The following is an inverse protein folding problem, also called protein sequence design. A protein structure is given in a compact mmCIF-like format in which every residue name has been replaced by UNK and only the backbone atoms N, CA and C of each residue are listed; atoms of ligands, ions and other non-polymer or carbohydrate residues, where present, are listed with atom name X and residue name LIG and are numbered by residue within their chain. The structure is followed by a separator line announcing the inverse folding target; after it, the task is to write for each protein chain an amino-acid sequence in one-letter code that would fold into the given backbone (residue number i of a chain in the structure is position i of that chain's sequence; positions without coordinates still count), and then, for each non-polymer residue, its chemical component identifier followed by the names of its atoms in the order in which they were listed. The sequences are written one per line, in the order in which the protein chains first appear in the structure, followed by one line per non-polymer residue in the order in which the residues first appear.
data_IF_368248462757
#
_entry.id   IF_368248462757
#
_cell.length_a   1.000
_cell.length_b   1.000
_cell.length_c   1.000
_cell.angle_alpha   90.00
_cell.angle_beta   90.00
_cell.angle_gamma   90.00
#
_symmetry.space_group_name_H-M   'P 1'
#
loop_
_entity.id
_entity.type
_entity.pdbx_description
1 polymer ?
#
# COMPACT_ATOMS: atom_id res chain seq x y z
N UNK A 1 -42.74 -18.19 -2.48
CA UNK A 1 -41.55 -18.03 -1.42
C UNK A 1 -40.54 -17.23 -2.45
N UNK A 2 -40.32 -16.18 -2.04
CA UNK A 2 -39.08 -15.31 -2.41
C UNK A 2 -38.50 -14.86 -1.49
N UNK A 3 -37.13 -15.76 -1.89
CA UNK A 3 -35.83 -15.70 -1.31
C UNK A 3 -35.59 -14.20 -1.48
N UNK A 4 -35.48 -13.33 -0.37
CA UNK A 4 -34.36 -12.04 -0.28
C UNK A 4 -33.17 -12.14 -0.36
N UNK A 5 -32.38 -12.53 -1.60
CA UNK A 5 -31.25 -12.74 -1.26
C UNK A 5 -30.50 -11.24 -0.88
N UNK A 6 -29.61 -10.89 0.22
CA UNK A 6 -28.81 -10.30 0.25
C UNK A 6 -27.39 -9.99 0.19
N UNK A 7 -27.09 -9.10 -0.40
CA UNK A 7 -25.39 -9.34 -0.80
C UNK A 7 -24.56 -9.53 0.70
N UNK A 8 -23.72 -10.81 0.70
CA UNK A 8 -22.43 -10.52 1.56
C UNK A 8 -21.55 -9.49 2.30
N UNK A 9 -20.75 -9.30 3.04
CA UNK A 9 -19.96 -8.08 2.23
C UNK A 9 -18.79 -8.82 1.37
N UNK A 10 -18.39 -10.05 1.44
CA UNK A 10 -16.98 -10.17 0.56
C UNK A 10 -17.73 -10.30 -0.95
N UNK A 11 -19.19 -10.69 -0.98
CA UNK A 11 -19.63 -10.48 -2.37
C UNK A 11 -19.58 -9.14 -2.78
N UNK A 12 -19.68 -8.01 -1.79
CA UNK A 12 -20.07 -6.08 -2.44
C UNK A 12 -18.54 -6.32 -2.77
N UNK A 13 -17.31 -6.41 -1.76
CA UNK A 13 -16.26 -6.18 -1.97
C UNK A 13 -15.49 -7.03 -3.35
N UNK A 14 -16.21 -7.98 -4.39
CA UNK A 14 -15.85 -8.56 -5.13
C UNK A 14 -16.95 -7.76 -6.33
N UNK A 15 -17.98 -7.53 -6.13
CA UNK A 15 -18.62 -6.48 -6.88
C UNK A 15 -18.32 -4.99 -7.12
N UNK A 16 -17.32 -4.41 -5.87
CA UNK A 16 -16.76 -2.92 -5.91
C UNK A 16 -15.82 -2.75 -6.97
N UNK A 17 -14.34 -3.86 -7.08
CA UNK A 17 -13.41 -3.78 -7.62
C UNK A 17 -13.30 -4.41 -8.50
N UNK A 18 -14.81 -5.32 -9.06
CA UNK A 18 -14.68 -6.15 -10.38
C UNK A 18 -14.00 -6.94 -10.24
N UNK A 19 -13.49 -7.90 -9.01
CA UNK A 19 -12.52 -9.00 -8.89
C UNK A 19 -13.54 -10.50 -8.62
N UNK A 20 -13.33 -11.21 -8.83
CA UNK A 20 -13.17 -12.62 -8.69
C UNK A 20 -13.99 -13.18 -7.13
N UNK A 21 -14.99 -13.59 -7.14
CA UNK A 21 -15.66 -13.97 -5.94
C UNK A 21 -14.54 -14.66 -5.70
N UNK A 22 -14.08 -15.94 -6.45
CA UNK A 22 -12.92 -17.04 -6.37
C UNK A 22 -11.84 -16.44 -5.34
N UNK A 23 -11.10 -15.43 -5.89
CA UNK A 23 -10.34 -14.82 -5.54
C UNK A 23 -10.37 -14.03 -3.89
N UNK A 24 -11.37 -13.51 -3.40
CA UNK A 24 -12.18 -12.83 -2.72
C UNK A 24 -12.14 -13.94 -1.57
N UNK A 25 -12.70 -15.06 -1.89
CA UNK A 25 -12.95 -16.36 -0.94
C UNK A 25 -11.43 -16.76 -0.60
N UNK A 26 -10.59 -16.54 -1.89
CA UNK A 26 -8.89 -17.22 -1.61
C UNK A 26 -8.14 -16.19 -0.54
N UNK A 27 -8.75 -14.73 -0.77
CA UNK A 27 -8.06 -13.88 0.09
C UNK A 27 -8.23 -14.29 1.72
N UNK A 28 -10.02 -14.26 1.42
CA UNK A 28 -10.16 -14.34 3.06
C UNK A 28 -9.72 -15.46 3.91
N UNK A 29 -9.46 -16.55 2.93
CA UNK A 29 -9.38 -17.93 3.65
C UNK A 29 -7.50 -18.11 3.92
N UNK A 30 -6.99 -17.52 3.45
CA UNK A 30 -5.70 -17.46 3.29
C UNK A 30 -5.01 -16.12 4.40
N UNK A 31 -5.18 -15.44 4.27
CA UNK A 31 -4.82 -14.56 5.02
C UNK A 31 -5.18 -14.52 6.29
N UNK A 32 -3.84 -14.05 7.18
CA UNK A 32 -4.20 -14.40 8.73
C UNK A 32 -3.42 -13.23 9.59
N UNK A 33 -3.64 -13.09 10.73
CA UNK A 33 -3.07 -11.80 11.85
C UNK A 33 -1.45 -12.16 11.25
N UNK A 34 -0.69 -13.09 11.21
CA UNK A 34 0.63 -13.53 11.36
C UNK A 34 1.27 -13.43 9.69
N UNK A 35 -0.02 -12.91 8.39
CA UNK A 35 0.48 -13.27 7.40
C UNK A 35 2.01 -12.11 7.16
N UNK A 36 2.89 -12.27 6.38
CA UNK A 36 3.54 -11.57 6.46
C UNK A 36 4.19 -10.78 4.67
N UNK A 37 5.34 -10.40 4.63
CA UNK A 37 5.06 -9.44 3.04
C UNK A 37 5.17 -10.86 2.05
N UNK A 38 6.14 -11.92 2.25
CA UNK A 38 6.29 -13.00 1.37
C UNK A 38 5.10 -13.81 1.01
N UNK A 39 3.87 -14.05 1.95
CA UNK A 39 2.90 -14.83 2.60
C UNK A 39 1.77 -13.65 1.94
N UNK A 40 1.89 -12.79 1.82
CA UNK A 40 1.04 -11.42 0.89
C UNK A 40 1.20 -11.52 0.04
N UNK A 41 2.55 -11.47 -0.86
CA UNK A 41 2.93 -11.47 -2.36
C UNK A 41 2.20 -12.73 -3.05
N UNK A 42 2.53 -13.88 -2.31
CA UNK A 42 2.08 -14.89 -2.29
C UNK A 42 0.43 -15.01 -2.80
N UNK A 43 -0.14 -14.95 -1.50
CA UNK A 43 -1.75 -14.80 -1.79
C UNK A 43 -2.21 -13.52 -2.57
N UNK A 44 -1.41 -12.71 -2.93
CA UNK A 44 -1.56 -11.54 -4.11
C UNK A 44 -1.86 -12.45 -5.33
N UNK A 45 -0.60 -12.74 -5.75
CA UNK A 45 -0.25 -13.76 -6.90
C UNK A 45 -1.40 -14.71 -7.21
N UNK A 46 -1.84 -15.62 -6.40
CA UNK A 46 -2.42 -16.73 -6.18
C UNK A 46 -3.85 -16.05 -6.67
N UNK A 47 -4.42 -15.04 -6.78
CA UNK A 47 -5.33 -14.38 -7.42
C UNK A 47 -5.96 -14.93 -9.00
N UNK A 48 -6.79 -15.58 -9.13
CA UNK A 48 -7.74 -15.80 -10.22
C UNK A 48 -7.47 -14.95 -11.28
N UNK A 49 -7.50 -13.90 -11.33
CA UNK A 49 -7.09 -12.78 -12.45
C UNK A 49 -5.83 -13.44 -13.01
N UNK A 50 -4.98 -13.68 -12.61
CA UNK A 50 -3.95 -14.18 -13.02
C UNK A 50 -3.37 -15.79 -14.01
N UNK A 51 -4.40 -16.13 -13.50
CA UNK A 51 -5.06 -17.74 -14.32
C UNK A 51 -4.68 -17.36 -15.71
N UNK A 52 -5.05 -15.99 -16.29
CA UNK A 52 -5.20 -15.84 -17.59
C UNK A 52 -3.36 -15.47 -18.72
N UNK A 53 -3.22 -15.38 -17.34
CA UNK A 53 -1.34 -15.31 -17.71
C UNK A 53 -1.00 -16.55 -19.07
N UNK A 54 -0.61 -15.87 -19.70
CA UNK A 54 -0.17 -17.08 -21.31
C UNK A 54 0.86 -17.90 -20.83
N UNK A 55 1.30 -18.88 -20.76
CA UNK A 55 2.38 -20.34 -20.46
C UNK A 55 2.64 -19.92 -21.64
N UNK A 56 3.71 -19.74 -22.50
CA UNK A 56 4.35 -19.98 -23.58
C UNK A 56 5.57 -21.05 -23.85
N UNK A 57 5.89 -22.26 -24.58
CA UNK A 57 6.74 -22.55 -24.18
C UNK A 57 8.10 -22.29 -24.42
N UNK A 58 9.09 -22.56 -24.19
CA UNK A 58 10.52 -21.89 -23.66
C UNK A 58 10.37 -21.12 -22.86
N UNK A 59 9.60 -20.61 -22.25
CA UNK A 59 9.31 -19.63 -21.06
C UNK A 59 10.37 -20.07 -19.52
N UNK A 60 10.09 -21.23 -19.56
CA UNK A 60 10.42 -21.70 -18.51
C UNK A 60 11.68 -21.82 -17.61
N UNK A 61 12.93 -21.48 -18.51
CA UNK A 61 14.32 -21.12 -18.31
C UNK A 61 14.22 -19.72 -18.06
N UNK A 62 13.50 -18.71 -18.54
CA UNK A 62 13.40 -17.51 -17.85
C UNK A 62 12.80 -17.05 -17.27
N UNK A 63 11.56 -17.79 -16.98
CA UNK A 63 10.99 -17.42 -15.34
C UNK A 63 11.79 -17.95 -14.37
N UNK A 64 12.80 -18.67 -14.49
CA UNK A 64 13.61 -19.96 -13.47
C UNK A 64 14.92 -18.97 -12.92
N UNK A 65 15.46 -18.33 -14.57
CA UNK A 65 16.59 -16.89 -14.32
C UNK A 65 16.13 -16.38 -13.49
N UNK A 66 14.82 -15.26 -13.86
CA UNK A 66 14.27 -14.42 -13.02
C UNK A 66 14.08 -14.81 -11.52
N UNK A 67 13.53 -16.05 -11.00
CA UNK A 67 13.35 -16.57 -9.77
C UNK A 67 14.56 -16.07 -8.74
N UNK A 68 15.81 -17.03 -9.71
CA UNK A 68 17.16 -16.73 -9.29
C UNK A 68 17.56 -15.64 -8.87
N UNK A 69 17.16 -14.68 -8.89
CA UNK A 69 18.27 -13.22 -8.90
C UNK A 69 16.42 -12.31 -8.31
N UNK A 70 15.63 -12.81 -7.82
CA UNK A 70 14.42 -12.36 -6.59
C UNK A 70 14.91 -12.06 -5.41
N UNK A 71 14.55 -11.63 -4.48
CA UNK A 71 14.69 -11.28 -3.11
C UNK A 71 13.77 -12.17 -2.18
N UNK A 72 12.85 -12.76 -2.83
CA UNK A 72 12.01 -13.61 -2.15
C UNK A 72 12.13 -14.87 -2.75
N UNK A 73 12.58 -16.09 -2.16
CA UNK A 73 12.61 -17.50 -2.81
C UNK A 73 11.56 -18.13 -2.89
N UNK A 74 11.56 -18.29 -3.86
CA UNK A 74 9.78 -19.68 -4.37
C UNK A 74 10.30 -21.36 -3.34
N UNK A 75 9.26 -21.63 -2.86
CA UNK A 75 9.61 -23.21 -1.98
C UNK A 75 9.16 -23.89 -3.86
N UNK A 76 9.64 -25.08 -3.91
CA UNK A 76 9.69 -25.31 -5.16
C UNK A 76 8.41 -24.98 -6.27
N UNK A 77 9.43 -24.00 -7.12
CA UNK A 77 8.17 -23.64 -8.06
C UNK A 77 8.05 -24.50 -9.62
N UNK A 78 6.48 -24.27 -9.67
CA UNK A 78 6.31 -24.70 -11.32
C UNK A 78 6.61 -23.62 -11.69
N UNK A 79 7.86 -23.47 -13.26
CA UNK A 79 7.71 -22.41 -13.59
C UNK A 79 6.52 -22.27 -15.23
N UNK A 80 6.03 -23.47 -14.77
CA UNK A 80 4.66 -23.26 -15.82
C UNK A 80 3.17 -23.04 -15.17
N UNK A 81 3.23 -22.78 -14.10
CA UNK A 81 2.54 -22.03 -13.07
C UNK A 81 2.01 -20.61 -13.63
N UNK A 82 0.93 -20.14 -13.88
CA UNK A 82 0.84 -18.76 -14.04
C UNK A 82 0.50 -18.09 -12.71
N UNK A 83 0.26 -18.67 -12.09
CA UNK A 83 0.69 -17.88 -10.56
C UNK A 83 1.90 -17.86 -10.05
N UNK A 84 2.99 -18.88 -10.25
CA UNK A 84 4.04 -18.40 -10.42
C UNK A 84 4.94 -17.44 -11.12
N UNK A 85 4.51 -17.46 -12.53
CA UNK A 85 5.12 -16.13 -13.22
C UNK A 85 4.48 -15.24 -12.52
N UNK A 86 3.43 -14.88 -11.91
CA UNK A 86 2.42 -13.50 -11.71
C UNK A 86 3.42 -13.05 -10.30
N UNK A 87 3.41 -14.06 -9.46
CA UNK A 87 4.17 -13.81 -8.75
C UNK A 87 6.24 -13.26 -8.86
N UNK A 88 6.57 -13.86 -9.52
CA UNK A 88 7.87 -13.47 -10.45
C UNK A 88 8.09 -12.24 -10.88
N UNK A 89 7.05 -11.93 -11.79
CA UNK A 89 6.80 -10.59 -12.03
C UNK A 89 6.88 -9.45 -11.13
N UNK A 90 5.85 -9.66 -10.37
CA UNK A 90 5.71 -9.26 -9.23
C UNK A 90 6.80 -8.08 -8.59
N UNK A 91 7.74 -9.07 -8.14
CA UNK A 91 8.76 -9.00 -7.11
C UNK A 91 10.15 -8.46 -8.29
N UNK A 92 9.88 -8.72 -9.51
CA UNK A 92 11.17 -8.36 -10.94
C UNK A 92 10.53 -6.94 -10.54
N UNK A 93 8.97 -6.66 -11.09
CA UNK A 93 8.30 -5.36 -10.81
C UNK A 93 9.15 -4.48 -10.15
N UNK A 94 8.85 -4.84 -8.93
CA UNK A 94 9.13 -4.39 -7.36
C UNK A 94 10.77 -3.65 -7.10
N UNK A 95 11.74 -4.77 -7.92
CA UNK A 95 13.09 -4.62 -8.55
C UNK A 95 13.72 -3.93 -9.50
N UNK A 96 12.50 -3.39 -9.74
CA UNK A 96 13.16 -2.73 -11.40
C UNK A 96 13.78 -3.55 -12.22
N UNK A 97 13.69 -4.61 -12.41
CA UNK A 97 14.51 -5.48 -13.07
C UNK A 97 13.98 -5.53 -14.73
N UNK A 98 14.41 -5.00 -15.37
CA UNK A 98 14.02 -5.08 -16.49
C UNK A 98 13.80 -6.74 -17.14
N UNK A 99 12.17 -7.20 -17.81
CA UNK A 99 11.93 -8.43 -18.27
C UNK A 99 11.68 -8.27 -19.72
N UNK A 100 12.70 -8.97 -20.50
CA UNK A 100 12.81 -8.80 -21.75
C UNK A 100 12.05 -10.16 -22.20
N UNK A 101 12.38 -10.35 -24.08
CA UNK A 101 11.79 -11.10 -24.41
C UNK A 101 10.80 -11.83 -24.50
N UNK A 102 9.53 -12.69 -25.03
CA UNK A 102 8.37 -13.17 -24.37
C UNK A 102 7.66 -12.85 -23.26
N UNK A 103 8.59 -12.18 -22.36
CA UNK A 103 8.26 -12.13 -21.02
C UNK A 103 7.79 -10.49 -20.90
N UNK A 104 8.17 -9.20 -22.09
CA UNK A 104 8.07 -8.00 -21.81
C UNK A 104 7.03 -7.75 -21.83
N UNK A 105 5.67 -8.08 -21.94
CA UNK A 105 4.88 -7.61 -22.20
C UNK A 105 3.72 -7.59 -20.81
N UNK A 106 4.40 -9.32 -19.69
CA UNK A 106 3.37 -9.92 -18.82
C UNK A 106 3.31 -8.67 -18.05
N UNK A 107 4.27 -8.20 -17.25
CA UNK A 107 4.31 -7.45 -16.15
C UNK A 107 2.91 -6.56 -16.00
N UNK A 108 3.04 -5.59 -16.87
CA UNK A 108 1.91 -4.73 -17.70
C UNK A 108 0.59 -5.53 -16.88
N UNK A 109 0.45 -6.50 -17.71
CA UNK A 109 -1.16 -7.24 -17.33
C UNK A 109 -1.47 -7.50 -15.72
N UNK A 110 0.29 -7.80 -15.37
CA UNK A 110 0.02 -8.33 -13.97
C UNK A 110 -0.37 -6.84 -12.86
N UNK A 111 0.75 -5.89 -13.42
CA UNK A 111 0.51 -4.92 -12.74
C UNK A 111 -1.15 -4.05 -12.73
N UNK A 112 -1.91 -4.04 -13.85
CA UNK A 112 -3.13 -3.72 -14.02
C UNK A 112 -4.07 -4.26 -13.11
N UNK A 113 -3.86 -5.47 -12.77
CA UNK A 113 -4.71 -6.38 -11.74
C UNK A 113 -4.52 -6.06 -10.57
N UNK A 114 -3.07 -6.03 -10.03
CA UNK A 114 -2.62 -6.11 -8.87
C UNK A 114 -3.46 -4.50 -7.79
N UNK A 115 -3.30 -3.63 -8.43
CA UNK A 115 -3.66 -2.48 -7.77
C UNK A 115 -5.06 -2.49 -7.56
N UNK A 116 -5.90 -2.74 -8.38
CA UNK A 116 -7.59 -3.61 -7.98
C UNK A 116 -7.78 -4.61 -6.75
N UNK A 117 -6.56 -5.36 -6.92
CA UNK A 117 -6.75 -6.67 -5.91
C UNK A 117 -6.47 -6.70 -4.72
N UNK A 118 -5.15 -5.42 -4.43
CA UNK A 118 -4.27 -5.25 -3.35
C UNK A 118 -5.31 -4.51 -2.45
N UNK A 119 -6.32 -3.66 -3.08
CA UNK A 119 -7.60 -2.53 -2.58
C UNK A 119 -8.77 -3.61 -2.26
N UNK A 120 -8.85 -4.28 -2.74
CA UNK A 120 -9.73 -5.87 -2.25
C UNK A 120 -9.33 -6.23 -1.13
N UNK A 121 -7.98 -6.35 -1.14
CA UNK A 121 -7.44 -6.98 -0.20
C UNK A 121 -7.38 -6.39 1.33
N UNK A 122 -6.99 -5.34 1.31
CA UNK A 122 -6.74 -4.24 2.25
C UNK A 122 -8.67 -4.17 3.11
N UNK A 123 -9.56 -4.34 2.30
CA UNK A 123 -11.07 -4.32 2.43
C UNK A 123 -11.11 -5.66 3.12
N UNK A 124 -10.44 -6.68 2.72
CA UNK A 124 -10.53 -8.47 3.26
C UNK A 124 -9.97 -7.97 5.02
N UNK A 125 -8.78 -7.92 4.70
CA UNK A 125 -7.82 -7.51 6.27
C UNK A 125 -8.70 -6.55 6.78
N UNK A 126 -9.39 -5.89 6.76
CA UNK A 126 -9.87 -4.47 7.80
C UNK A 126 -10.71 -5.32 8.25
N UNK A 127 -11.51 -5.66 7.78
CA UNK A 127 -12.69 -6.50 7.98
C UNK A 127 -12.13 -7.38 9.58
N UNK A 128 -11.11 -8.20 9.30
CA UNK A 128 -10.74 -8.98 10.66
C UNK A 128 -10.31 -7.90 11.95
N UNK A 129 -9.86 -6.56 11.66
CA UNK A 129 -9.32 -5.99 12.60
C UNK A 129 -8.11 -6.47 12.51
N UNK A 130 -7.20 -7.09 11.66
CA UNK A 130 -6.03 -7.13 11.62
C UNK A 130 -4.70 -6.04 11.47
N UNK A 131 -4.40 -4.85 11.95
CA UNK A 131 -4.00 -3.63 11.95
C UNK A 131 -2.73 -3.84 10.90
N UNK A 132 -1.69 -4.66 11.68
CA UNK A 132 -0.69 -4.49 11.10
C UNK A 132 -0.53 -5.30 9.68
N UNK A 133 -1.68 -5.96 9.50
CA UNK A 133 -1.65 -6.79 8.07
C UNK A 133 -2.11 -5.36 7.28
N UNK A 134 -3.23 -4.43 7.51
CA UNK A 134 -3.66 -3.84 6.67
C UNK A 134 -2.91 -2.81 6.57
N UNK A 135 -2.27 -2.29 7.24
CA UNK A 135 -0.82 -1.05 7.39
C UNK A 135 -0.04 -2.38 6.09
N UNK A 136 0.38 -3.06 6.12
CA UNK A 136 1.58 -4.47 5.69
C UNK A 136 0.61 -3.90 3.74
N UNK A 137 -0.52 -4.14 3.90
CA UNK A 137 -1.02 -4.41 2.45
C UNK A 137 -0.88 -2.96 1.87
N UNK A 138 -1.59 -2.17 2.53
CA UNK A 138 -1.64 -0.29 2.17
C UNK A 138 -0.25 -0.02 1.68
N UNK A 139 0.76 -0.23 2.46
CA UNK A 139 3.08 -0.21 1.81
C UNK A 139 2.75 -1.54 0.99
N UNK A 140 2.37 -2.21 0.41
CA UNK A 140 2.37 -3.38 -0.72
C UNK A 140 2.12 -2.57 -1.78
N UNK A 141 0.42 -1.42 -1.76
CA UNK A 141 -0.06 -1.16 -2.69
C UNK A 141 0.79 0.33 -2.87
N UNK A 142 1.71 1.02 -2.00
CA UNK A 142 2.42 1.99 -2.19
C UNK A 142 3.53 1.14 -3.29
N UNK A 143 4.04 0.26 -2.83
CA UNK A 143 5.33 -0.16 -3.73
C UNK A 143 5.31 -0.83 -4.99
N UNK A 144 4.07 -1.43 -4.96
CA UNK A 144 3.69 -1.37 -6.51
C UNK A 144 3.33 -0.56 -7.55
N UNK A 145 2.85 0.59 -7.05
CA UNK A 145 2.59 1.83 -7.39
C UNK A 145 3.92 2.17 -7.67
N UNK A 146 5.13 2.71 -7.18
CA UNK A 146 6.63 3.05 -7.15
C UNK A 146 7.30 2.16 -7.75
N UNK A 147 6.79 0.94 -7.94
CA UNK A 147 7.79 -0.13 -8.04
C UNK A 147 9.40 -0.05 -7.29
N UNK A 148 9.11 -0.49 -6.23
CA UNK A 148 10.29 -0.54 -5.28
C UNK A 148 9.75 -1.36 -4.28
N UNK A 149 10.98 -1.51 -3.18
CA UNK A 149 10.57 -2.40 -2.19
C UNK A 149 10.52 -1.82 -0.83
N UNK A 150 9.95 -2.23 -0.04
CA UNK A 150 9.98 -0.93 1.37
C UNK A 150 11.52 -0.79 1.72
N UNK A 151 12.29 -1.63 1.48
CA UNK A 151 13.89 -1.14 2.04
C UNK A 151 14.31 0.02 1.13
N UNK A 152 13.65 0.01 0.39
CA UNK A 152 14.30 0.87 -0.93
C UNK A 152 14.58 2.24 -0.42
N UNK A 153 14.98 3.61 -0.89
CA UNK A 153 14.99 4.86 -0.59
C UNK A 153 14.33 5.59 -0.87
N UNK A 154 12.67 6.02 -0.65
CA UNK A 154 11.50 6.69 -0.55
C UNK A 154 12.10 7.65 -2.08
N UNK A 155 13.66 8.44 -2.20
CA UNK A 155 13.58 9.37 -3.10
C UNK A 155 13.76 8.46 -4.27
N UNK A 156 13.98 7.07 -4.47
CA UNK A 156 14.15 6.33 -5.94
C UNK A 156 12.23 6.41 -6.79
N UNK A 157 11.46 7.23 -5.84
CA UNK A 157 10.15 7.99 -7.04
C UNK A 157 10.42 8.64 -7.63
N UNK A 158 11.39 9.23 -7.40
CA UNK A 158 11.67 10.99 -8.02
C UNK A 158 12.59 10.40 -9.30
N UNK A 159 11.89 11.14 -10.55
CA UNK A 159 12.37 10.47 -11.65
C UNK A 159 13.84 10.98 -12.32
N UNK A 160 15.11 10.07 -13.01
CA UNK A 160 16.29 10.10 -13.11
C UNK A 160 17.33 9.97 -11.77
N UNK A 161 16.31 9.86 -10.49
CA UNK A 161 17.01 8.98 -9.89
C UNK A 161 17.72 7.85 -9.61
N UNK A 162 19.31 7.56 -9.51
CA UNK A 162 20.21 6.07 -9.58
C UNK A 162 20.05 5.90 -8.02
N UNK A 163 20.26 4.78 -8.00
CA UNK A 163 20.94 4.36 -6.61
C UNK A 163 22.32 5.26 -6.39
N UNK A 164 23.00 5.52 -7.15
CA UNK A 164 24.18 6.13 -6.92
C UNK A 164 24.04 7.57 -6.37
N UNK A 165 23.07 8.53 -7.36
CA UNK A 165 22.41 9.56 -6.89
C UNK A 165 21.55 9.91 -5.39
N UNK A 166 20.81 8.43 -5.13
CA UNK A 166 20.47 8.78 -3.58
C UNK A 166 21.50 8.46 -2.53
N UNK A 167 22.40 7.48 -2.80
CA UNK A 167 23.83 7.77 -1.63
C UNK A 167 24.73 9.03 -1.63
N UNK A 168 24.62 9.61 -2.76
CA UNK A 168 25.13 11.28 -2.75
C UNK A 168 24.13 12.08 -1.98
N UNK A 169 22.80 12.00 -2.10
CA UNK A 169 21.76 12.79 -1.24
C UNK A 169 21.80 11.98 0.27
N UNK A 170 22.10 10.92 0.45
CA UNK A 170 21.87 10.68 1.96
C UNK A 170 22.96 11.00 2.56
N UNK A 171 24.47 10.66 2.02
CA UNK A 171 25.70 11.40 2.25
C UNK A 171 25.40 12.83 2.43
N UNK A 172 24.50 13.31 2.07
CA UNK A 172 24.56 15.18 2.33
C UNK A 172 23.14 15.26 3.46
N UNK A 173 22.25 14.32 4.14
CA UNK A 173 21.51 13.87 4.83
C UNK A 173 20.05 14.61 4.00
N UNK A 174 19.79 13.85 3.15
CA UNK A 174 18.80 14.26 1.94
C UNK A 174 17.95 13.09 1.56
N UNK A 175 17.06 12.37 2.95
CA UNK A 175 16.52 11.10 3.24
C UNK A 175 14.71 11.16 2.43
N UNK A 176 14.45 12.23 2.60
CA UNK A 176 13.15 12.45 2.08
C UNK A 176 12.72 13.61 1.20
N UNK A 177 11.51 13.49 0.06
CA UNK A 177 11.40 14.66 -0.46
C UNK A 177 11.54 15.87 -0.43
N UNK A 178 10.95 15.75 0.93
CA UNK A 178 10.96 17.08 1.67
C UNK A 178 12.13 17.75 2.26
N UNK A 179 12.59 16.85 2.18
CA UNK A 179 14.36 17.41 2.32
C UNK A 179 15.34 17.75 0.73
N UNK A 180 14.87 17.53 -0.18
CA UNK A 180 15.01 17.44 -1.43
C UNK A 180 14.31 18.96 -2.15
N UNK A 181 13.26 18.95 -1.34
CA UNK A 181 12.22 20.10 -2.04
C UNK A 181 13.03 21.23 -1.46
N UNK A 182 13.18 21.35 0.13
CA UNK A 182 14.03 22.41 0.73
C UNK A 182 15.15 23.03 0.55
N UNK A 183 16.15 22.11 -0.39
CA UNK A 183 17.08 22.56 -0.80
C UNK A 183 17.18 23.59 -1.99
N UNK A 184 18.17 24.62 -1.95
CA UNK A 184 18.80 25.79 -2.36
C UNK A 184 18.70 24.70 -3.89
N UNK A 185 18.42 25.59 -5.52
CA UNK A 185 18.36 25.62 -6.19
C UNK A 185 20.23 25.43 -7.00
N UNK A 186 21.18 25.74 -6.50
CA UNK A 186 22.15 26.39 -6.65
C UNK A 186 23.07 24.83 -6.04
N UNK A 187 22.10 24.09 -4.96
CA UNK A 187 23.15 23.51 -4.49
C UNK A 187 22.38 21.91 -4.76
N UNK A 188 21.09 21.91 -5.22
CA UNK A 188 20.70 20.74 -6.15
C UNK A 188 21.31 20.30 -7.07
N UNK A 189 21.63 21.72 -7.87
CA UNK A 189 21.95 21.41 -9.55
C UNK A 189 23.38 21.06 -9.14
N UNK A 190 24.04 21.14 -8.20
CA UNK A 190 25.64 20.63 -7.96
C UNK A 190 25.67 19.33 -7.48
N UNK A 191 24.76 19.29 -6.52
CA UNK A 191 24.47 17.43 -5.77
C UNK A 191 24.14 16.70 -7.13
N UNK A 192 23.11 16.56 -8.22
CA UNK A 192 22.17 15.99 -8.75
C UNK A 192 23.37 16.00 -10.24
N UNK A 193 23.38 17.01 -10.50
CA UNK A 193 24.17 17.53 -11.87
C UNK A 193 23.20 16.69 -12.82
N UNK A 194 22.07 17.23 -12.99
CA UNK A 194 21.26 16.91 -13.94
C UNK A 194 21.21 18.29 -14.77
N UNK A 195 19.88 17.70 -16.37
CA UNK A 195 19.95 18.71 -17.29
C UNK A 195 18.15 19.66 -16.58
N UNK A 196 18.37 20.62 -16.98
CA UNK A 196 17.22 21.54 -16.76
C UNK A 196 16.08 21.08 -17.26
N UNK A 197 15.82 19.85 -17.70
CA UNK A 197 15.08 19.02 -18.15
C UNK A 197 14.37 18.00 -17.05
N UNK A 198 15.54 17.54 -16.41
CA UNK A 198 15.60 16.38 -15.70
C UNK A 198 15.23 16.77 -14.63
N UNK A 199 15.60 18.19 -13.98
CA UNK A 199 15.01 18.66 -12.77
C UNK A 199 13.93 19.25 -12.78
N UNK A 200 13.42 19.94 -14.12
CA UNK A 200 11.94 20.23 -14.69
C UNK A 200 10.79 18.83 -14.46
N UNK A 201 11.37 17.78 -14.31
CA UNK A 201 10.61 16.42 -13.98
C UNK A 201 10.82 16.12 -12.20
N UNK A 202 11.82 16.12 -11.49
CA UNK A 202 12.00 16.71 -10.36
C UNK A 202 10.67 17.38 -9.51
N UNK A 203 10.66 18.77 -10.13
CA UNK A 203 9.93 19.26 -9.69
C UNK A 203 8.86 19.20 -10.17
N UNK A 204 8.33 18.81 -10.67
CA UNK A 204 6.98 18.43 -11.31
C UNK A 204 6.51 17.83 -10.36
N UNK A 205 7.17 16.35 -10.51
CA UNK A 205 7.19 15.18 -9.15
C UNK A 205 7.00 15.82 -7.51
N UNK A 206 7.60 16.41 -7.14
CA UNK A 206 7.41 17.18 -5.69
C UNK A 206 6.43 17.89 -5.46
N UNK A 207 5.34 18.91 -6.68
CA UNK A 207 4.66 19.60 -7.04
C UNK A 207 3.23 18.96 -6.70
N UNK A 208 3.11 17.33 -6.73
CA UNK A 208 2.45 16.67 -6.74
C UNK A 208 2.48 15.32 -5.63
N UNK A 209 3.69 15.58 -4.77
CA UNK A 209 3.93 14.69 -3.82
C UNK A 209 3.00 15.04 -2.66
N UNK A 210 1.93 14.32 -2.16
CA UNK A 210 1.37 14.65 -0.84
C UNK A 210 1.87 15.08 0.27
N UNK A 211 1.25 16.65 0.40
CA UNK A 211 1.53 17.15 2.01
C UNK A 211 0.83 17.35 2.48
N UNK A 212 -0.30 16.48 3.28
CA UNK A 212 -1.54 16.86 4.11
C UNK A 212 -1.44 17.04 5.53
N UNK A 213 -1.28 18.28 6.07
CA UNK A 213 -1.44 18.36 7.36
C UNK A 213 -3.01 18.20 7.55
N UNK A 214 -3.24 17.08 9.09
CA UNK A 214 -4.17 16.19 9.51
C UNK A 214 -4.26 17.59 10.66
N UNK A 215 -5.47 18.15 10.60
CA UNK A 215 -5.84 18.88 11.90
C UNK A 215 -6.78 17.81 12.76
N UNK A 216 -6.72 17.22 13.68
CA UNK A 216 -7.74 16.38 14.37
C UNK A 216 -7.94 16.94 15.73
N UNK A 217 -9.52 17.15 15.89
CA UNK A 217 -9.59 17.17 17.32
C UNK A 217 -10.85 16.25 17.83
N UNK A 218 -10.63 15.54 18.71
CA UNK A 218 -11.27 14.68 19.77
C UNK A 218 -12.79 15.44 19.88
N UNK A 219 -14.04 15.39 19.38
CA UNK A 219 -15.18 16.04 19.40
C UNK A 219 -15.66 15.53 20.84
N UNK A 220 -15.99 16.76 21.42
CA UNK A 220 -16.83 15.84 23.18
C UNK A 220 -15.64 15.76 23.77
N UNK A 221 -15.00 16.47 23.68
CA UNK A 221 -13.41 15.98 24.97
C UNK A 221 -14.47 16.61 26.73
N UNK A 222 -15.03 17.35 26.25
CA UNK A 222 -15.43 17.90 27.29
C UNK A 222 -17.54 18.87 27.46
N UNK A 223 -17.46 18.64 26.03
CA UNK A 223 -19.20 19.40 26.17
C UNK A 223 -19.10 20.32 24.50
N UNK A 224 -19.78 20.23 23.45
CA UNK A 224 -20.20 20.56 22.14
C UNK A 224 -21.54 21.48 22.25
N UNK A 225 -21.80 22.54 21.30
CA UNK A 225 -23.04 23.45 20.58
C UNK A 225 -22.87 23.61 19.51
N UNK A 226 -23.91 24.16 19.40
CA UNK A 226 -24.01 24.29 17.48
C UNK A 226 -23.40 25.59 17.53
N UNK A 227 -23.22 25.63 16.04
CA UNK A 227 -23.16 27.12 15.35
C UNK A 227 -21.64 27.36 14.43
N UNK A 228 -20.86 26.51 14.46
CA UNK A 228 -19.23 26.42 14.04
C UNK A 228 -19.18 26.05 12.14
N UNK A 229 -18.71 26.98 11.73
CA UNK A 229 -17.94 26.90 10.00
C UNK A 229 -17.18 25.49 9.53
N UNK A 230 -17.36 25.43 8.09
CA UNK A 230 -17.13 24.58 7.10
C UNK A 230 -15.71 24.41 7.66
N UNK A 231 -14.73 23.42 8.22
CA UNK A 231 -13.23 22.71 7.80
C UNK A 231 -13.89 21.06 7.51
N UNK A 232 -13.44 20.92 6.56
CA UNK A 232 -13.25 19.56 5.98
C UNK A 232 -12.78 18.50 7.21
N UNK A 233 -13.33 18.41 8.27
CA UNK A 233 -13.01 17.37 9.43
C UNK A 233 -13.48 16.13 9.16
N UNK A 234 -12.06 15.54 8.90
CA UNK A 234 -12.17 13.93 8.88
C UNK A 234 -12.90 13.56 9.97
N UNK A 235 -13.90 12.99 10.05
CA UNK A 235 -14.89 12.51 11.13
C UNK A 235 -14.48 11.19 10.69
N UNK A 236 -14.11 10.18 11.84
CA UNK A 236 -14.18 8.50 12.17
C UNK A 236 -14.88 8.70 13.35
N UNK A 237 -15.87 7.44 13.19
CA UNK A 237 -16.46 7.27 14.17
C UNK A 237 -16.23 6.14 14.66
N UNK A 238 -16.25 5.88 16.46
CA UNK A 238 -15.68 4.30 16.45
C UNK A 238 -16.36 4.24 17.94
N UNK A 239 -17.22 3.08 17.99
CA UNK A 239 -17.59 2.79 19.83
C UNK A 239 -16.19 2.82 20.79
N UNK A 240 -16.37 3.49 21.89
CA UNK A 240 -15.84 3.62 23.27
C UNK A 240 -15.30 2.19 23.43
N UNK A 241 -14.41 1.52 24.10
CA UNK A 241 -14.34 0.40 24.75
C UNK A 241 -14.86 0.35 26.07
N UNK A 242 -15.71 -0.82 26.17
CA UNK A 242 -16.65 -1.07 27.36
C UNK A 242 -15.83 -0.69 29.08
N UNK A 243 -14.75 -0.71 29.12
CA UNK A 243 -13.88 -0.76 30.16
C UNK A 243 -13.71 0.87 29.96
N UNK A 244 -14.12 1.39 31.41
CA UNK A 244 -13.52 2.90 31.60
C UNK A 244 -12.19 3.11 32.14
N UNK A 245 -11.96 4.31 32.02
CA UNK A 245 -10.15 4.21 32.03
C UNK A 245 -9.30 5.10 31.02
N UNK A 246 -8.42 5.40 31.18
CA UNK A 246 -7.17 5.91 29.85
C UNK A 246 -7.26 5.02 29.37
N UNK A 247 -7.15 5.46 27.63
CA UNK A 247 -7.11 4.35 26.46
C UNK A 247 -6.18 5.01 25.84
N UNK A 248 -5.07 4.55 25.09
CA UNK A 248 -4.16 5.11 24.12
C UNK A 248 -4.27 4.13 22.91
N UNK A 249 -4.18 5.48 22.00
CA UNK A 249 -4.82 5.37 20.18
C UNK A 249 -3.57 5.53 19.15
N UNK A 250 -3.50 5.10 18.20
CA UNK A 250 -2.68 5.58 17.22
C UNK A 250 -3.68 5.62 15.80
N UNK A 251 -4.29 7.11 15.30
CA UNK A 251 -4.85 7.07 14.21
C UNK A 251 -3.52 7.06 13.07
N UNK A 252 -3.74 6.33 12.06
CA UNK A 252 -2.90 6.17 11.09
C UNK A 252 -3.66 6.75 9.36
N UNK A 253 -2.65 7.29 9.03
CA UNK A 253 -3.29 8.24 7.57
C UNK A 253 -1.83 7.81 7.02
N UNK A 254 -2.79 6.96 5.64
CA UNK A 254 -1.75 5.98 4.79
C UNK A 254 -1.98 6.51 3.37
N UNK A 255 -1.05 6.39 2.28
CA UNK A 255 -1.12 6.58 0.98
C UNK A 255 -1.02 5.45 0.20
N UNK A 256 -2.03 4.99 -0.97
CA UNK A 256 -2.04 3.85 -1.72
C UNK A 256 -0.95 4.11 -2.66
N UNK A 257 -0.02 5.21 -2.84
CA UNK A 257 0.49 5.36 -4.13
C UNK A 257 2.03 6.10 -4.09
N UNK A 258 2.57 6.51 -2.75
CA UNK A 258 3.74 7.16 -2.47
C UNK A 258 4.29 6.78 -1.37
N UNK A 259 5.35 6.37 -1.02
CA UNK A 259 6.01 6.11 0.14
C UNK A 259 6.05 7.28 0.62
N UNK A 260 6.48 7.37 2.15
CA UNK A 260 6.93 8.72 2.81
C UNK A 260 5.69 9.61 2.95
N UNK A 261 4.35 9.72 2.74
CA UNK A 261 3.53 10.23 3.33
C UNK A 261 2.93 9.59 4.21
N UNK A 262 3.33 8.82 4.70
CA UNK A 262 2.19 7.85 5.47
C UNK A 262 2.24 8.78 7.03
N UNK A 263 1.32 9.54 7.79
CA UNK A 263 1.44 9.67 9.25
C UNK A 263 0.87 8.68 10.35
N UNK A 264 1.51 9.00 11.37
CA UNK A 264 0.57 8.50 12.54
C UNK A 264 0.76 9.73 13.94
N UNK A 265 -0.69 9.55 14.28
CA UNK A 265 -1.11 10.65 14.86
C UNK A 265 -1.31 9.81 16.76
N UNK A 266 -0.80 9.61 17.57
CA UNK A 266 -1.02 9.15 18.88
C UNK A 266 -2.05 10.24 19.73
N UNK A 267 -2.94 9.66 20.56
CA UNK A 267 -3.99 10.05 21.41
C UNK A 267 -4.83 9.53 22.33
N UNK A 268 -4.96 10.17 23.07
CA UNK A 268 -5.52 9.67 24.24
C UNK A 268 -7.10 9.91 24.50
N UNK A 269 -7.93 8.38 25.02
CA UNK A 269 -9.18 8.68 25.35
C UNK A 269 -9.40 8.67 26.85
N UNK A 270 -10.16 9.50 27.70
CA UNK A 270 -10.38 8.65 29.01
C UNK A 270 -12.01 8.61 28.93
N UNK A 271 -12.07 7.27 29.01
CA UNK A 271 -13.68 6.67 28.84
C UNK A 271 -13.94 6.86 30.46
N UNK A 272 -15.09 7.07 30.50
CA UNK A 272 -15.93 7.54 32.03
C UNK A 272 -16.45 6.04 32.11
N UNK A 273 -17.15 5.54 33.40
CA UNK A 273 -17.87 4.61 33.92
C UNK A 273 -19.46 4.86 33.26
N UNK A 274 -19.86 3.91 32.38
CA UNK A 274 -21.60 4.24 32.11
C UNK A 274 -22.04 4.51 33.25
N UNK A 275 -22.76 5.63 33.46
CA UNK A 275 -23.87 6.08 34.34
C UNK A 275 -25.10 4.98 34.39
N UNK A 276 -25.10 4.70 35.66
CA UNK A 276 -26.62 3.47 36.00
C UNK A 276 -27.71 4.59 35.68
N UNK A 277 -28.55 4.09 34.96
CA UNK A 277 -29.37 4.77 34.64
C UNK A 277 -30.38 4.24 36.00
N UNK A 278 -30.55 6.10 36.58
CA UNK A 278 -31.52 5.63 37.29
C UNK A 278 -32.47 5.58 37.00
N UNK A 279 -33.56 4.35 37.46
CA UNK A 279 -34.71 4.01 37.35
C UNK A 279 -35.50 5.10 37.56
N UNK A 280 -35.93 6.13 37.53
CA UNK A 280 -36.91 6.98 38.27
C UNK A 280 -38.46 6.87 37.50
#
# INVERSE_FOLDING_TARGET
MNFLRSPLNLGMIASYYNISHTTIERFSSSVTSKTNLKGLLEILASASEFEQLPIRPGEEESIKRLINHLPISFENPKYTDPHVKANALLQAHLSRRMVVGNLAFDPREVLLSATRLLQAMVDVVSRNGWLSLALLTMEVSQMVTQGLWHRNSMLLQLPHLTEELVNKCQENRIETVFDLVEMKDDEKRVLLQMSDFQLRHIARFCNRFPDIYLKYNVLDSDNVSAGDDVSVQVKLDFAAPAEAGTRYYTLYFMCDSYLGCDKEYNFTLNVKEAMAEDDS
#
